data_IF_873790920562
#
_entry.id   IF_873790920562
#
_cell.length_a   1.000
_cell.length_b   1.000
_cell.length_c   1.000
_cell.angle_alpha   90.00
_cell.angle_beta   90.00
_cell.angle_gamma   90.00
#
_symmetry.space_group_name_H-M   'P 1'
#
loop_
_entity.id
_entity.type
_entity.pdbx_description
1 polymer ?
#
# COMPACT_ATOMS: atom_id res chain seq x y z
N UNK A 1 -25.29 -6.95 5.86
CA UNK A 1 -24.41 -5.98 6.43
C UNK A 1 -23.68 -5.47 5.48
N UNK A 2 -23.69 -3.79 4.99
CA UNK A 2 -22.94 -3.48 3.61
C UNK A 2 -22.27 -1.84 3.94
N UNK A 3 -20.97 -1.74 3.26
CA UNK A 3 -19.85 -0.44 3.79
C UNK A 3 -19.54 -1.10 5.19
N UNK A 4 -18.64 -2.16 5.14
CA UNK A 4 -17.47 -2.25 5.74
C UNK A 4 -16.11 -1.67 5.59
N UNK A 5 -15.96 -1.26 4.65
CA UNK A 5 -14.53 -0.89 4.37
C UNK A 5 -15.01 1.15 3.77
N UNK A 6 -13.71 1.48 4.91
CA UNK A 6 -13.55 2.89 4.70
C UNK A 6 -12.39 3.38 4.23
N UNK A 7 -12.26 3.95 3.26
CA UNK A 7 -11.13 4.67 2.40
C UNK A 7 -11.25 5.93 1.97
N UNK A 8 -9.99 6.79 2.77
CA UNK A 8 -9.86 8.45 2.26
C UNK A 8 -8.83 8.28 1.69
N UNK A 9 -8.94 9.11 0.58
CA UNK A 9 -7.86 9.76 0.02
C UNK A 9 -7.53 11.40 -0.20
N UNK A 10 -6.66 12.16 -0.24
CA UNK A 10 -6.51 13.42 -0.54
C UNK A 10 -5.34 13.67 -0.80
N UNK A 11 -5.11 14.81 -1.86
CA UNK A 11 -3.76 15.42 -2.32
C UNK A 11 -3.87 17.07 -2.26
N UNK A 12 -3.25 17.80 -1.78
CA UNK A 12 -3.06 18.79 -1.74
C UNK A 12 -1.59 19.54 -1.82
N UNK A 13 -1.33 20.65 -2.35
CA UNK A 13 -0.11 21.50 -2.32
C UNK A 13 0.10 22.61 -2.54
N UNK A 14 0.84 23.29 -1.66
CA UNK A 14 0.61 25.10 -1.87
C UNK A 14 2.49 25.03 -2.20
N UNK A 15 2.97 25.99 -3.02
CA UNK A 15 4.15 26.48 -3.69
C UNK A 15 4.57 27.58 -4.43
N UNK A 16 5.47 28.69 -3.89
CA UNK A 16 5.73 29.69 -4.86
C UNK A 16 4.19 30.56 -4.97
N UNK A 17 3.23 30.15 -3.97
CA UNK A 17 2.26 31.12 -4.58
C UNK A 17 1.27 30.54 -5.38
N UNK A 18 1.58 29.27 -6.02
CA UNK A 18 0.42 28.19 -6.47
C UNK A 18 -0.35 27.36 -5.23
N UNK A 19 -1.29 26.97 -5.28
CA UNK A 19 -2.04 26.19 -4.85
C UNK A 19 -2.61 24.92 -5.83
N UNK A 20 -2.69 23.83 -5.37
CA UNK A 20 -3.61 22.58 -5.42
C UNK A 20 -4.16 22.69 -4.56
N UNK A 21 -5.43 22.55 -4.92
CA UNK A 21 -6.80 22.24 -3.58
C UNK A 21 -6.52 20.78 -3.27
N UNK A 22 -7.34 20.48 -1.82
CA UNK A 22 -7.43 19.10 -1.36
C UNK A 22 -8.85 18.65 -1.33
N UNK A 23 -9.21 18.09 -2.28
CA UNK A 23 -9.75 17.63 -2.12
C UNK A 23 -10.15 16.12 -1.84
N UNK A 24 -10.72 15.54 -0.36
CA UNK A 24 -11.03 14.16 0.17
C UNK A 24 -12.01 13.80 0.11
N UNK A 25 -11.66 12.16 -1.02
CA UNK A 25 -12.66 11.79 -1.22
C UNK A 25 -13.07 10.12 0.13
N UNK A 26 -14.38 9.94 -0.09
CA UNK A 26 -14.20 8.67 0.61
C UNK A 26 -15.37 7.98 0.23
N UNK A 27 -15.01 6.55 0.74
CA UNK A 27 -15.66 6.05 0.04
C UNK A 27 -15.53 4.41 1.18
N UNK A 28 -17.25 3.74 1.06
CA UNK A 28 -17.39 3.17 1.85
C UNK A 28 -17.91 2.34 1.28
N UNK A 29 -17.08 1.18 0.34
CA UNK A 29 -18.05 0.11 -0.44
C UNK A 29 -18.00 -1.13 0.52
N UNK A 30 -18.80 -2.44 0.40
CA UNK A 30 -18.69 -3.29 1.03
C UNK A 30 -18.03 -4.47 0.57
N UNK A 31 -17.52 -5.01 1.73
CA UNK A 31 -16.27 -6.24 1.60
C UNK A 31 -17.15 -7.79 1.53
N UNK A 32 -17.08 -8.43 0.55
CA UNK A 32 -17.39 -9.46 0.08
C UNK A 32 -16.57 -10.97 0.42
N UNK A 33 -15.38 -10.76 0.89
CA UNK A 33 -14.72 -11.30 1.17
C UNK A 33 -14.70 -11.65 3.24
N UNK A 34 -13.74 -12.77 3.42
CA UNK A 34 -14.42 -12.96 4.81
C UNK A 34 -13.24 -12.38 5.31
N UNK A 35 -11.33 -12.42 4.94
CA UNK A 35 -10.44 -12.40 5.77
C UNK A 35 -10.01 -10.70 5.19
N UNK A 36 -9.45 -10.30 6.89
CA UNK A 36 -8.84 -8.77 6.83
C UNK A 36 -7.32 -9.12 8.04
N UNK A 37 -6.34 -8.71 7.62
CA UNK A 37 -5.56 -8.47 8.84
C UNK A 37 -4.60 -7.07 8.29
N UNK A 38 -3.29 -7.73 9.14
CA UNK A 38 -1.97 -6.31 9.19
C UNK A 38 -1.03 -7.40 9.84
N UNK A 39 0.11 -7.04 8.42
CA UNK A 39 1.56 -7.24 8.56
C UNK A 39 2.45 -6.47 8.77
N UNK A 40 4.21 -6.49 9.35
CA UNK A 40 4.92 -5.83 9.06
C UNK A 40 5.76 -6.68 8.87
N UNK A 41 6.72 -6.22 7.55
CA UNK A 41 7.54 -7.08 7.29
C UNK A 41 9.04 -5.98 6.64
N UNK A 42 10.56 -6.62 6.93
CA UNK A 42 11.47 -5.77 7.11
C UNK A 42 11.61 -6.04 5.37
N UNK A 43 11.66 -5.03 4.70
CA UNK A 43 12.19 -5.43 3.29
C UNK A 43 13.73 -4.97 2.78
N UNK A 44 14.89 -5.95 2.69
CA UNK A 44 16.13 -5.67 2.19
C UNK A 44 16.15 -4.82 0.97
N UNK A 45 17.32 -4.95 0.49
CA UNK A 45 18.04 -4.34 -0.53
C UNK A 45 17.80 -5.20 -1.79
N UNK A 46 17.44 -6.66 -1.67
CA UNK A 46 16.63 -7.62 -2.76
C UNK A 46 15.20 -7.74 -2.75
N UNK A 47 15.05 -7.61 -3.89
CA UNK A 47 13.51 -8.01 -4.20
C UNK A 47 12.87 -9.17 -3.18
N UNK A 48 12.02 -8.68 -2.68
CA UNK A 48 11.09 -9.36 -1.73
C UNK A 48 9.10 -9.51 -1.82
N UNK A 49 8.76 -10.50 -1.78
CA UNK A 49 6.90 -10.95 -1.98
C UNK A 49 6.57 -9.72 -0.84
N UNK A 50 6.08 -9.03 -0.72
CA UNK A 50 4.85 -8.80 0.29
C UNK A 50 4.26 -9.86 0.57
N UNK A 51 4.36 -10.38 2.03
CA UNK A 51 3.37 -11.57 2.85
C UNK A 51 2.12 -10.90 3.06
N UNK A 52 1.38 -11.87 2.18
CA UNK A 52 0.13 -11.62 2.91
C UNK A 52 -0.18 -12.40 4.22
N UNK A 53 -1.44 -12.28 5.08
CA UNK A 53 -2.10 -13.00 6.10
C UNK A 53 -2.44 -14.41 4.84
N UNK A 54 -2.05 -15.31 5.83
CA UNK A 54 -2.41 -16.63 5.25
C UNK A 54 -3.40 -17.14 4.57
N UNK A 55 -4.55 -16.24 5.17
CA UNK A 55 -6.06 -16.45 4.91
C UNK A 55 -6.50 -15.76 3.59
N UNK A 56 -5.76 -14.82 3.61
CA UNK A 56 -6.18 -13.69 2.01
C UNK A 56 -5.96 -13.91 1.35
N UNK A 57 -6.73 -14.59 0.19
CA UNK A 57 -6.26 -15.59 -1.10
C UNK A 57 -6.73 -15.22 -1.90
N UNK A 58 -7.81 -14.33 -1.95
CA UNK A 58 -8.91 -13.60 -3.07
C UNK A 58 -8.24 -12.25 -3.43
N UNK A 59 -9.28 -11.99 -4.23
CA UNK A 59 -9.01 -10.08 -4.43
C UNK A 59 -8.87 -9.12 -3.31
N UNK A 60 -8.52 -8.20 -3.11
CA UNK A 60 -8.04 -7.48 -1.92
C UNK A 60 -7.64 -5.84 -2.05
N UNK A 61 -7.83 -5.06 -1.19
CA UNK A 61 -7.25 -3.97 -0.97
C UNK A 61 -6.37 -3.90 0.06
N UNK A 62 -5.20 -2.73 -0.40
CA UNK A 62 -3.95 -2.57 0.47
C UNK A 62 -3.81 -1.67 1.11
N UNK A 63 -3.35 -1.32 1.84
CA UNK A 63 -2.54 0.00 2.43
C UNK A 63 -1.29 -0.25 2.84
N UNK A 64 -0.18 0.27 2.28
CA UNK A 64 1.39 -0.32 2.43
C UNK A 64 2.14 1.29 2.85
N UNK A 65 2.44 1.10 4.24
CA UNK A 65 3.50 2.23 5.13
C UNK A 65 4.50 1.81 4.71
N UNK A 66 5.35 3.01 4.63
CA UNK A 66 7.05 2.58 4.69
C UNK A 66 7.25 3.62 5.95
N UNK A 67 7.46 2.87 7.19
CA UNK A 67 7.91 3.27 8.49
C UNK A 67 9.29 3.77 8.68
N UNK A 68 9.94 3.73 7.15
CA UNK A 68 11.25 3.94 7.70
C UNK A 68 11.45 5.67 7.58
N UNK A 69 12.57 6.37 8.17
CA UNK A 69 12.84 7.55 8.27
C UNK A 69 13.59 8.64 6.71
N UNK A 70 14.39 7.97 6.49
CA UNK A 70 15.18 8.29 5.48
C UNK A 70 15.48 7.51 3.96
N UNK A 71 14.80 6.39 3.93
CA UNK A 71 15.05 5.57 2.54
C UNK A 71 13.71 5.13 2.34
N UNK A 72 13.49 5.32 0.71
CA UNK A 72 12.18 4.25 0.33
C UNK A 72 12.49 3.20 -0.31
N UNK A 73 10.97 2.76 -0.30
CA UNK A 73 11.09 1.40 -1.14
C UNK A 73 10.17 1.60 -2.55
N UNK A 74 10.79 0.83 -3.21
CA UNK A 74 10.41 0.51 -4.66
C UNK A 74 9.23 -0.72 -5.00
N UNK A 75 8.07 -0.40 -5.33
CA UNK A 75 6.77 -1.03 -5.61
C UNK A 75 6.57 -1.77 -7.08
N UNK A 76 6.49 -3.04 -6.90
CA UNK A 76 5.69 -3.51 -8.82
C UNK A 76 4.94 -4.97 -8.58
N UNK A 77 4.91 -5.16 -9.49
CA UNK A 77 4.15 -6.57 -9.86
C UNK A 77 4.66 -7.34 -10.96
N UNK A 78 5.42 -7.11 -11.24
CA UNK A 78 6.49 -7.47 -11.86
C UNK A 78 7.85 -7.67 -11.78
N UNK A 79 8.51 -8.56 -11.47
CA UNK A 79 9.80 -8.79 -10.68
C UNK A 79 10.78 -7.87 -11.90
N UNK A 80 11.62 -7.41 -11.13
CA UNK A 80 13.10 -6.64 -11.59
C UNK A 80 12.01 -4.44 -12.41
N UNK A 81 11.12 -4.49 -11.82
CA UNK A 81 10.02 -3.89 -12.75
C UNK A 81 9.61 -3.10 -11.87
N UNK A 82 9.86 -1.89 -11.11
CA UNK A 82 9.15 -1.31 -9.78
C UNK A 82 8.67 0.11 -10.29
N UNK A 83 7.28 0.75 -10.27
CA UNK A 83 7.35 1.78 -11.33
C UNK A 83 6.63 2.79 -9.96
N UNK A 84 6.42 2.45 -9.17
CA UNK A 84 6.07 3.13 -8.24
C UNK A 84 6.96 3.26 -6.65
N UNK A 85 7.29 4.36 -6.05
CA UNK A 85 8.27 4.24 -5.08
C UNK A 85 7.01 5.00 -3.57
N UNK A 86 7.28 4.23 -2.22
CA UNK A 86 7.04 4.89 -0.90
C UNK A 86 8.23 5.62 -0.37
N UNK A 87 7.96 6.90 -0.27
CA UNK A 87 9.40 8.20 0.35
C UNK A 87 9.29 7.61 1.87
N UNK A 88 10.19 7.98 2.41
CA UNK A 88 10.18 7.76 4.23
C UNK A 88 8.61 8.30 4.31
N UNK A 89 8.09 7.49 5.34
CA UNK A 89 7.31 7.65 6.15
C UNK A 89 5.87 8.39 5.19
N UNK A 90 5.72 7.50 4.15
CA UNK A 90 4.81 7.81 3.13
C UNK A 90 4.20 6.70 2.59
N UNK A 91 2.83 6.80 2.20
CA UNK A 91 2.07 5.55 2.18
C UNK A 91 1.56 5.22 0.61
N UNK A 92 1.14 4.20 0.34
CA UNK A 92 0.82 3.80 -0.80
C UNK A 92 -1.06 3.25 -0.69
N UNK A 93 -2.17 3.45 -1.10
CA UNK A 93 -3.25 2.83 -0.92
C UNK A 93 -3.49 1.99 -2.22
N UNK A 94 -3.90 0.91 -2.41
CA UNK A 94 -3.95 0.19 -3.66
C UNK A 94 -5.46 0.12 -3.34
N UNK A 95 -6.47 0.58 -4.09
CA UNK A 95 -8.02 0.36 -3.68
C UNK A 95 -8.52 -1.56 -4.25
N UNK A 96 -8.02 -2.15 -5.11
CA UNK A 96 -8.12 -3.32 -5.83
C UNK A 96 -6.83 -3.99 -6.24
N UNK A 97 -6.54 -4.74 -5.81
CA UNK A 97 -5.47 -6.05 -6.36
C UNK A 97 -6.28 -7.14 -6.83
N UNK A 98 -6.26 -7.17 -7.85
CA UNK A 98 -6.37 -8.84 -8.82
C UNK A 98 -5.97 -10.13 -7.56
N UNK A 99 -6.82 -11.19 -8.04
CA UNK A 99 -6.50 -12.45 -6.90
C UNK A 99 -5.23 -12.82 -8.19
N UNK A 100 -4.21 -13.53 -7.05
CA UNK A 100 -2.98 -14.02 -7.03
C UNK A 100 -1.91 -13.12 -7.81
N UNK A 101 -2.26 -12.01 -7.94
CA UNK A 101 -0.84 -11.01 -7.79
C UNK A 101 -0.18 -11.02 -6.58
N UNK A 102 1.35 -11.04 -7.10
CA UNK A 102 2.09 -10.73 -6.25
C UNK A 102 2.28 -9.21 -5.95
N UNK A 103 2.79 -8.29 -4.59
CA UNK A 103 3.62 -7.54 -4.80
C UNK A 103 4.89 -7.83 -4.62
N UNK A 104 5.55 -7.24 -5.53
CA UNK A 104 7.23 -6.84 -4.77
C UNK A 104 7.73 -5.72 -4.64
N UNK A 105 8.44 -5.62 -3.58
CA UNK A 105 9.01 -4.57 -2.31
C UNK A 105 10.65 -4.89 -2.86
N UNK A 106 10.87 -3.70 -2.82
CA UNK A 106 12.63 -3.51 -2.39
C UNK A 106 12.79 -2.09 -2.17
N UNK A 107 13.96 -1.90 -1.22
CA UNK A 107 14.64 -1.07 -0.11
C UNK A 107 15.87 -0.57 -0.99
N UNK A 108 15.93 0.55 -0.72
CA UNK A 108 16.82 1.37 -1.84
C UNK A 108 18.05 1.24 -1.27
N UNK A 109 18.55 1.61 0.14
CA UNK A 109 19.84 1.72 0.62
C UNK A 109 20.24 0.66 1.79
N UNK A 110 19.04 0.43 2.67
CA UNK A 110 19.19 -0.54 3.83
C UNK A 110 17.46 -1.23 4.12
N UNK A 111 17.29 -2.35 5.17
CA UNK A 111 16.02 -2.38 5.30
C UNK A 111 15.27 -1.61 5.66
N UNK A 112 14.30 -1.47 5.32
CA UNK A 112 13.18 -0.65 5.59
C UNK A 112 11.89 -1.22 6.42
N UNK A 113 11.07 -1.03 7.37
CA UNK A 113 9.83 -1.26 7.65
C UNK A 113 8.92 -1.04 7.01
N UNK A 114 7.88 -2.19 6.60
CA UNK A 114 6.76 -2.21 6.12
C UNK A 114 5.57 -2.29 6.22
N UNK A 115 4.76 -1.11 7.24
CA UNK A 115 3.51 -1.87 7.60
C UNK A 115 2.31 -2.11 6.26
N UNK A 116 1.39 -3.07 6.44
CA UNK A 116 0.72 -3.38 4.95
C UNK A 116 -0.83 -3.69 6.20
N UNK A 117 -1.79 -3.48 5.60
CA UNK A 117 -3.23 -3.84 5.52
C UNK A 117 -3.69 -4.25 4.87
N UNK A 118 -4.35 -5.39 4.90
CA UNK A 118 -5.07 -5.66 4.31
C UNK A 118 -6.72 -6.10 4.43
N UNK A 119 -7.62 -6.54 3.16
CA UNK A 119 -8.92 -6.61 3.18
C UNK A 119 -9.71 -7.74 1.79
N UNK A 120 -9.90 -8.79 2.20
CA UNK A 120 -10.33 -8.82 1.00
C UNK A 120 -11.67 -8.46 0.45
N UNK A 121 -11.81 -8.25 -1.04
CA UNK A 121 -12.55 -7.43 -1.60
C UNK A 121 -14.38 -8.43 -2.24
#
# INVERSE_FOLDING_TARGET
MANEFTLTARLAASKGGSTLPGTTYNVSPSMSGTYMGYTTQSIGTTEESLTLPPDVATAYKVLLVNNDATNYIEVGTVTTSYKFRIPPGEMLLIPYVVSSTTIYLKANTAACIVQAHFAEV
#
